data_IF_906222206694
#
_entry.id   IF_906222206694
#
_cell.length_a   1.000
_cell.length_b   1.000
_cell.length_c   1.000
_cell.angle_alpha   90.00
_cell.angle_beta   90.00
_cell.angle_gamma   90.00
#
_symmetry.space_group_name_H-M   'P 1'
#
loop_
_entity.id
_entity.type
_entity.pdbx_description
1 polymer ?
#
# COMPACT_ATOMS: atom_id res chain seq x y z
N UNK A 1 50.87 -22.27 26.70
CA UNK A 1 49.72 -21.23 26.90
C UNK A 1 49.13 -20.84 25.44
N UNK A 2 48.12 -21.58 25.11
CA UNK A 2 47.33 -21.06 23.90
C UNK A 2 46.13 -19.87 23.83
N UNK A 3 46.35 -18.54 23.80
CA UNK A 3 45.37 -17.72 24.21
C UNK A 3 44.12 -17.91 22.78
N UNK A 4 43.10 -18.08 23.63
CA UNK A 4 41.90 -18.08 22.53
C UNK A 4 41.37 -16.82 22.01
N UNK A 5 41.14 -16.13 20.93
CA UNK A 5 40.73 -15.05 20.91
C UNK A 5 39.22 -15.46 20.43
N UNK A 6 38.22 -14.92 21.26
CA UNK A 6 36.74 -14.87 20.75
C UNK A 6 36.49 -14.35 19.85
N UNK A 7 36.41 -13.97 18.80
CA UNK A 7 36.03 -13.30 17.85
C UNK A 7 34.15 -13.03 17.77
N UNK A 8 34.10 -12.36 18.88
CA UNK A 8 32.41 -12.26 18.75
C UNK A 8 32.20 -11.24 17.71
N UNK A 9 31.33 -12.15 16.60
CA UNK A 9 30.39 -11.40 15.61
C UNK A 9 29.64 -10.52 16.05
N UNK A 10 29.21 -9.13 16.58
CA UNK A 10 28.41 -8.25 16.58
C UNK A 10 27.70 -8.71 14.99
N UNK A 11 27.08 -9.41 14.96
CA UNK A 11 25.73 -9.56 13.89
C UNK A 11 24.76 -8.42 14.29
N UNK A 12 24.95 -7.25 13.87
CA UNK A 12 23.87 -6.05 14.09
C UNK A 12 22.73 -6.79 13.39
N UNK A 13 21.61 -6.97 13.63
CA UNK A 13 20.20 -7.42 12.78
C UNK A 13 19.79 -6.00 12.97
N UNK A 14 20.14 -5.52 12.02
CA UNK A 14 19.33 -3.88 11.27
C UNK A 14 17.85 -4.90 11.16
N UNK A 15 17.38 -4.58 12.21
CA UNK A 15 15.50 -4.79 12.16
C UNK A 15 15.27 -3.52 11.52
N UNK A 16 14.93 -3.61 10.51
CA UNK A 16 13.97 -2.68 9.11
C UNK A 16 12.68 -3.10 9.78
N UNK A 17 12.28 -1.88 10.84
CA UNK A 17 10.43 -2.07 10.87
C UNK A 17 9.85 -2.09 9.37
N UNK A 18 9.57 -2.87 9.12
CA UNK A 18 8.85 -3.01 7.94
C UNK A 18 7.06 -2.44 8.64
N UNK A 19 6.71 -1.80 7.34
CA UNK A 19 5.60 -1.01 7.52
C UNK A 19 4.40 -2.16 6.91
N UNK A 20 3.46 -2.26 8.33
CA UNK A 20 2.72 -2.63 8.17
C UNK A 20 1.28 -1.66 7.30
N UNK A 21 0.19 -2.67 6.69
CA UNK A 21 -1.22 -1.53 6.68
C UNK A 21 -2.52 -2.94 6.35
N UNK A 22 -3.27 -2.32 7.17
CA UNK A 22 -4.90 -3.22 6.86
C UNK A 22 -5.08 -1.94 5.69
N UNK A 23 -6.54 -2.80 4.94
CA UNK A 23 -7.21 -2.01 4.35
C UNK A 23 -8.60 -2.57 4.26
N UNK A 24 -9.32 -1.98 3.99
CA UNK A 24 -11.01 -1.70 3.85
C UNK A 24 -11.93 -1.22 2.84
N UNK A 25 -12.11 -2.09 2.01
CA UNK A 25 -12.70 -1.52 0.76
C UNK A 25 -14.69 -1.79 0.78
N UNK A 26 -15.15 -0.31 0.32
CA UNK A 26 -16.06 -0.61 0.45
C UNK A 26 -17.29 0.11 -0.85
N UNK A 27 -18.69 -0.09 -1.04
CA UNK A 27 -19.28 0.87 -2.04
C UNK A 27 -19.98 1.51 -0.55
N UNK A 28 -19.44 2.86 -1.09
CA UNK A 28 -20.20 4.21 -0.84
C UNK A 28 -21.98 4.41 -1.57
N UNK A 29 -22.89 4.45 -0.43
CA UNK A 29 -24.11 4.77 -1.00
C UNK A 29 -24.02 6.02 -1.77
N UNK A 30 -24.65 5.90 -3.39
CA UNK A 30 -24.68 7.15 -4.24
C UNK A 30 -25.03 8.48 -3.56
N UNK A 31 -23.62 9.38 -3.60
CA UNK A 31 -23.99 10.72 -3.00
C UNK A 31 -23.46 11.09 -1.66
N UNK A 32 -23.00 10.60 -1.22
CA UNK A 32 -22.60 10.10 0.07
C UNK A 32 -21.28 10.35 0.56
N UNK A 33 -20.21 10.18 -0.44
CA UNK A 33 -18.65 10.40 -0.65
C UNK A 33 -18.65 11.91 0.16
N UNK A 34 -18.94 12.65 0.12
CA UNK A 34 -19.04 14.15 1.02
C UNK A 34 -18.65 14.32 2.69
N UNK A 35 -20.00 13.34 2.63
CA UNK A 35 -20.44 12.93 4.04
C UNK A 35 -19.33 11.92 4.68
N UNK A 36 -19.00 10.81 3.82
CA UNK A 36 -17.76 10.03 4.83
C UNK A 36 -16.56 10.83 4.80
N UNK A 37 -16.07 11.69 3.69
CA UNK A 37 -14.83 11.86 4.24
C UNK A 37 -15.27 13.07 5.31
N UNK A 38 -16.39 13.99 5.25
CA UNK A 38 -16.47 14.46 6.68
C UNK A 38 -16.77 13.99 7.99
N UNK A 39 -16.83 13.02 7.70
CA UNK A 39 -16.93 11.84 9.41
C UNK A 39 -15.44 11.47 9.66
N UNK A 40 -14.82 11.25 7.91
CA UNK A 40 -13.33 10.74 8.48
C UNK A 40 -12.81 12.16 9.12
N UNK A 41 -12.68 13.12 8.35
CA UNK A 41 -12.46 14.61 8.72
C UNK A 41 -12.32 14.63 10.38
N UNK A 42 -13.52 14.60 11.04
CA UNK A 42 -13.66 14.81 12.74
C UNK A 42 -13.10 13.60 13.37
N UNK A 43 -12.92 12.62 12.62
CA UNK A 43 -12.59 11.79 13.07
C UNK A 43 -11.05 11.66 13.57
N UNK A 44 -10.44 11.59 12.29
CA UNK A 44 -9.05 12.04 11.88
C UNK A 44 -8.14 12.87 11.68
N UNK A 45 -8.65 14.43 11.58
CA UNK A 45 -8.36 15.47 10.85
C UNK A 45 -7.49 15.82 12.24
N UNK A 46 -7.46 15.93 13.62
CA UNK A 46 -6.28 16.23 14.18
C UNK A 46 -5.72 15.23 15.07
N UNK A 47 -5.77 13.98 14.17
CA UNK A 47 -4.71 12.92 14.76
C UNK A 47 -3.78 12.78 14.79
N UNK A 48 -2.92 13.07 15.79
CA UNK A 48 -0.95 12.44 16.16
C UNK A 48 -1.09 11.14 15.79
N UNK A 49 -0.84 10.31 15.31
CA UNK A 49 -0.24 9.31 15.11
C UNK A 49 1.35 8.91 15.47
N UNK A 50 1.25 7.88 15.90
CA UNK A 50 2.67 6.92 16.79
C UNK A 50 3.83 6.82 15.68
N UNK A 51 2.97 6.10 14.81
CA UNK A 51 3.73 6.19 12.66
C UNK A 51 2.53 5.82 11.80
N UNK A 52 3.21 6.37 11.14
CA UNK A 52 2.71 6.01 9.87
C UNK A 52 0.97 6.96 9.43
N UNK A 53 0.01 6.72 9.19
CA UNK A 53 -1.81 7.66 8.87
C UNK A 53 -2.28 6.87 8.33
N UNK A 54 -3.50 7.64 8.00
CA UNK A 54 -4.57 6.93 7.50
C UNK A 54 -4.58 7.43 6.16
N UNK A 55 -5.04 6.44 4.82
CA UNK A 55 -5.67 7.23 3.17
C UNK A 55 -6.68 6.76 3.40
N UNK A 56 -7.59 7.58 2.70
CA UNK A 56 -8.96 7.35 1.61
C UNK A 56 -8.48 7.52 0.28
N UNK A 57 -8.87 6.48 -0.63
CA UNK A 57 -8.91 6.14 -1.86
C UNK A 57 -10.46 6.00 -2.66
N UNK A 58 -10.55 6.89 -3.45
CA UNK A 58 -11.45 6.23 -4.82
C UNK A 58 -11.01 5.59 -5.71
N UNK A 59 -11.54 4.43 -6.35
CA UNK A 59 -11.28 3.30 -7.02
C UNK A 59 -11.95 4.31 -8.34
N UNK A 60 -11.12 4.25 -9.63
CA UNK A 60 -11.05 4.86 -10.72
C UNK A 60 -11.37 3.41 -12.07
N UNK A 61 -10.68 2.90 -11.88
CA UNK A 61 -10.77 1.71 -13.16
C UNK A 61 -10.43 0.38 -12.83
N UNK A 62 -11.14 -0.47 -12.83
CA UNK A 62 -10.43 -2.03 -12.69
C UNK A 62 -10.84 -2.80 -11.49
N UNK A 63 -11.75 -1.70 -10.56
CA UNK A 63 -12.54 -2.35 -9.18
C UNK A 63 -13.84 -2.63 -9.44
N UNK A 64 -14.71 -3.14 -9.43
CA UNK A 64 -16.01 -3.76 -9.62
C UNK A 64 -16.33 -3.77 -8.68
N UNK A 65 -16.63 -4.08 -7.60
CA UNK A 65 -16.80 -4.09 -6.62
C UNK A 65 -16.82 -3.55 -5.53
N UNK A 66 -15.87 -2.42 -5.61
CA UNK A 66 -15.75 -0.95 -4.53
C UNK A 66 -15.67 0.24 -4.88
N UNK A 67 -16.37 1.19 -4.62
CA UNK A 67 -15.85 2.64 -4.58
C UNK A 67 -15.03 3.57 -4.44
N UNK A 68 -14.44 2.57 -2.90
CA UNK A 68 -13.39 3.63 -2.03
C UNK A 68 -12.86 2.33 -1.11
N UNK A 69 -11.53 2.87 -0.82
CA UNK A 69 -11.11 2.03 0.53
C UNK A 69 -10.64 2.88 1.39
N UNK A 70 -10.17 2.60 2.81
CA UNK A 70 -9.53 3.14 3.94
C UNK A 70 -8.66 2.25 3.89
N UNK A 71 -6.78 2.69 4.09
CA UNK A 71 -5.81 2.39 4.19
C UNK A 71 -5.19 2.95 5.55
N UNK A 72 -5.10 1.53 6.65
CA UNK A 72 -4.20 2.37 7.75
C UNK A 72 -2.74 1.73 7.62
N UNK A 73 -1.63 2.52 8.01
CA UNK A 73 -0.44 1.70 7.65
C UNK A 73 0.38 2.66 8.85
N UNK A 74 1.81 1.49 8.86
CA UNK A 74 2.63 2.28 9.85
C UNK A 74 3.40 0.98 10.31
N UNK A 75 4.47 1.40 11.48
CA UNK A 75 5.22 0.53 12.35
C UNK A 75 4.47 -0.53 13.23
N UNK A 76 4.13 -1.58 12.75
CA UNK A 76 3.45 -3.11 13.60
C UNK A 76 4.00 -2.41 15.36
N UNK A 77 4.87 -2.41 16.03
CA UNK A 77 4.93 -2.43 17.27
C UNK A 77 4.62 -0.68 17.66
N UNK A 78 4.60 0.45 16.90
CA UNK A 78 4.20 1.58 17.57
C UNK A 78 2.86 1.81 16.43
N UNK A 79 1.95 1.21 16.20
CA UNK A 79 0.68 1.25 15.39
C UNK A 79 -0.42 2.33 16.61
N UNK A 80 -1.16 3.20 15.80
CA UNK A 80 -2.74 3.81 16.42
C UNK A 80 -2.07 5.25 16.82
N UNK A 81 -2.87 6.00 17.79
CA UNK A 81 -2.34 7.39 18.24
C UNK A 81 -1.40 7.46 19.07
N UNK A 82 -1.25 8.67 19.11
CA UNK A 82 -0.44 9.19 20.84
C UNK A 82 -1.78 9.77 21.83
N UNK A 83 -2.30 10.22 21.28
CA UNK A 83 -3.68 10.77 22.14
C UNK A 83 -4.48 9.29 22.12
N UNK A 84 -4.71 8.61 23.24
CA UNK A 84 -5.71 7.91 22.95
C UNK A 84 -7.13 8.29 23.19
N UNK A 85 -7.71 7.55 21.82
CA UNK A 85 -8.95 7.91 21.91
C UNK A 85 -9.58 7.25 23.11
N UNK A 86 -9.81 7.22 24.45
CA UNK A 86 -9.90 7.25 25.72
C UNK A 86 -11.39 6.88 26.02
N UNK A 87 -11.95 6.24 24.43
CA UNK A 87 -13.65 6.07 24.72
C UNK A 87 -14.23 5.31 23.71
N UNK A 88 -14.22 4.10 23.86
CA UNK A 88 -14.60 2.86 23.15
C UNK A 88 -16.07 3.52 22.32
N UNK A 89 -16.68 4.25 23.35
CA UNK A 89 -17.81 4.94 22.28
C UNK A 89 -17.78 6.16 21.36
N UNK A 90 -16.43 7.05 21.04
CA UNK A 90 -16.19 7.65 20.21
C UNK A 90 -16.25 6.74 18.86
N UNK A 91 -15.68 5.55 19.38
CA UNK A 91 -15.01 4.55 17.67
C UNK A 91 -16.44 4.13 17.19
N UNK A 92 -17.33 3.79 18.53
CA UNK A 92 -18.93 3.11 18.05
C UNK A 92 -19.68 3.99 17.37
N UNK A 93 -19.77 5.47 18.01
CA UNK A 93 -20.49 5.74 17.33
C UNK A 93 -19.98 6.30 15.72
N UNK A 94 -18.79 6.72 15.55
CA UNK A 94 -17.74 6.79 14.56
C UNK A 94 -18.46 5.92 13.12
N UNK A 95 -18.19 4.38 13.93
CA UNK A 95 -18.47 3.33 12.54
C UNK A 95 -19.88 3.03 12.15
N UNK A 96 -21.00 3.52 13.41
CA UNK A 96 -22.24 3.36 13.13
C UNK A 96 -22.55 4.36 12.54
N UNK A 97 -22.00 6.02 12.45
CA UNK A 97 -22.26 6.82 11.29
C UNK A 97 -22.08 6.44 9.81
N UNK A 98 -20.27 6.10 9.95
CA UNK A 98 -19.99 5.47 8.54
C UNK A 98 -21.14 4.92 7.63
N UNK A 99 -21.35 3.35 8.63
CA UNK A 99 -22.15 2.55 8.27
C UNK A 99 -23.45 3.30 7.42
N UNK A 100 -23.99 4.11 7.92
CA UNK A 100 -24.71 5.16 7.31
C UNK A 100 -24.49 5.42 5.91
N UNK A 101 -23.47 5.38 5.33
CA UNK A 101 -23.41 5.77 3.78
C UNK A 101 -22.03 4.81 3.21
N UNK A 102 -22.47 3.70 3.97
CA UNK A 102 -21.80 1.88 3.30
C UNK A 102 -22.90 1.50 3.07
N UNK A 103 -22.94 1.14 1.62
CA UNK A 103 -23.94 0.36 1.33
C UNK A 103 -23.54 -0.92 1.60
N UNK A 104 -22.18 -1.23 1.33
CA UNK A 104 -21.65 -2.84 1.29
C UNK A 104 -19.92 -2.68 1.56
N UNK A 105 -19.66 -3.59 2.55
CA UNK A 105 -18.33 -3.91 2.61
C UNK A 105 -18.24 -4.58 2.07
N UNK A 106 -17.02 -4.77 1.04
CA UNK A 106 -16.44 -5.36 -0.29
C UNK A 106 -15.57 -6.34 0.45
N UNK A 107 -14.57 -5.98 0.78
CA UNK A 107 -12.85 -6.86 0.76
C UNK A 107 -12.44 -6.23 2.23
N UNK A 108 -11.55 -7.15 2.65
CA UNK A 108 -10.33 -6.26 3.29
C UNK A 108 -9.36 -7.49 3.65
N UNK A 109 -8.51 -6.69 3.76
CA UNK A 109 -7.28 -7.28 3.76
C UNK A 109 -5.93 -6.50 4.72
N UNK A 110 -4.84 -7.31 4.84
CA UNK A 110 -3.35 -7.19 5.84
C UNK A 110 -2.43 -7.40 5.20
N UNK A 111 -1.21 -6.90 5.74
CA UNK A 111 0.37 -7.25 4.97
C UNK A 111 1.10 -6.42 5.37
N UNK A 112 2.02 -6.47 4.57
CA UNK A 112 3.17 -5.40 5.10
C UNK A 112 3.67 -4.68 3.67
N UNK A 113 4.14 -3.51 3.72
CA UNK A 113 5.06 -2.73 3.02
C UNK A 113 6.43 -2.85 2.62
N UNK A 114 6.95 -3.58 2.14
CA UNK A 114 8.39 -4.44 1.69
C UNK A 114 9.47 -3.59 1.14
N UNK A 115 8.77 -2.51 0.39
CA UNK A 115 9.35 -1.47 -0.06
C UNK A 115 8.76 -0.15 -0.80
N UNK A 116 8.90 1.14 -0.58
CA UNK A 116 8.55 2.32 -1.10
C UNK A 116 9.82 2.62 -1.48
N UNK A 117 9.50 3.55 -2.67
CA UNK A 117 10.49 4.66 -3.33
C UNK A 117 9.96 5.90 -3.52
N UNK A 118 10.41 6.43 -2.50
CA UNK A 118 10.17 7.82 -2.65
C UNK A 118 9.25 8.67 -1.55
N UNK A 119 8.51 9.75 -0.82
CA UNK A 119 7.80 10.18 -0.22
C UNK A 119 7.14 11.40 -0.51
N UNK A 120 6.76 11.24 -1.81
CA UNK A 120 5.78 12.53 -2.36
C UNK A 120 4.64 12.49 -2.25
N UNK A 121 3.93 13.07 -1.21
CA UNK A 121 2.28 13.31 -0.65
C UNK A 121 1.72 14.15 -2.09
N UNK A 122 2.43 14.51 -3.11
CA UNK A 122 1.17 15.13 -4.53
C UNK A 122 1.20 13.19 -4.83
N UNK A 123 1.92 12.76 -5.02
CA UNK A 123 1.13 11.24 -5.86
C UNK A 123 -0.13 10.80 -5.37
N UNK A 124 -1.23 11.42 -5.74
CA UNK A 124 -2.29 11.03 -5.34
C UNK A 124 -3.00 10.05 -6.40
N UNK A 125 -2.69 9.59 -7.72
CA UNK A 125 -3.05 8.73 -8.49
C UNK A 125 -1.96 7.27 -8.54
N UNK A 126 -2.86 6.18 -8.03
CA UNK A 126 -1.94 4.92 -7.88
C UNK A 126 -2.72 4.16 -8.82
N UNK A 127 -1.85 3.28 -9.28
CA UNK A 127 -2.25 2.34 -10.10
C UNK A 127 -1.42 0.94 -9.13
N UNK A 128 -2.49 -0.15 -8.82
CA UNK A 128 -1.73 -1.36 -8.35
C UNK A 128 -1.76 -2.95 -8.97
N UNK A 129 -1.10 -3.03 -8.98
CA UNK A 129 -1.16 -4.60 -9.73
C UNK A 129 -0.92 -5.25 -8.31
N UNK A 130 -2.03 -6.83 -8.30
CA UNK A 130 -1.96 -7.74 -7.10
C UNK A 130 -1.59 -9.35 -7.91
N UNK A 131 -0.87 -9.75 -7.08
CA UNK A 131 -0.67 -10.83 -8.33
C UNK A 131 -0.29 -12.15 -7.10
N UNK A 132 0.03 -13.58 -7.62
CA UNK A 132 0.49 -14.43 -6.69
C UNK A 132 1.39 -14.51 -7.25
N UNK A 133 2.76 -14.92 -6.35
CA UNK A 133 4.11 -15.35 -6.72
C UNK A 133 4.30 -16.90 -5.45
N UNK A 134 5.06 -17.70 -6.14
CA UNK A 134 5.23 -19.09 -5.91
C UNK A 134 6.45 -18.92 -5.45
N UNK A 135 7.19 -17.83 -5.78
CA UNK A 135 8.77 -17.93 -5.00
C UNK A 135 9.22 -15.99 -4.83
N UNK A 136 8.31 -15.48 -3.64
CA UNK A 136 8.36 -14.50 -3.30
C UNK A 136 10.24 -13.69 -2.65
N UNK A 137 11.03 -14.48 -2.88
CA UNK A 137 12.29 -13.93 -2.48
C UNK A 137 12.73 -13.74 -4.05
N UNK A 138 12.89 -14.68 -4.73
CA UNK A 138 12.94 -14.12 -6.73
C UNK A 138 12.14 -12.81 -6.98
N UNK A 139 10.82 -12.82 -6.55
CA UNK A 139 9.69 -12.31 -7.15
C UNK A 139 10.66 -10.56 -6.58
N UNK A 140 11.08 -10.56 -5.19
CA UNK A 140 11.67 -9.31 -4.38
C UNK A 140 12.19 -9.28 -5.34
N UNK A 141 13.75 -9.69 -5.43
CA UNK A 141 15.01 -9.36 -6.08
C UNK A 141 14.49 -8.97 -7.69
N UNK A 142 14.05 -9.25 -8.13
CA UNK A 142 13.59 -9.20 -9.52
C UNK A 142 13.01 -7.50 -9.71
N UNK A 143 12.20 -7.46 -8.55
CA UNK A 143 11.36 -6.16 -8.37
C UNK A 143 12.09 -4.99 -7.89
N UNK A 144 13.40 -5.04 -7.02
CA UNK A 144 14.20 -4.31 -6.78
C UNK A 144 15.27 -4.15 -7.74
N UNK A 145 15.43 -4.66 -8.15
CA UNK A 145 16.43 -4.62 -9.79
C UNK A 145 15.44 -3.78 -10.84
N UNK A 146 14.51 -4.19 -11.22
CA UNK A 146 13.61 -3.43 -12.41
C UNK A 146 13.68 -2.25 -11.45
N UNK A 147 13.07 -1.39 -10.39
CA UNK A 147 13.20 -0.52 -10.15
C UNK A 147 14.79 0.61 -9.85
N UNK A 148 15.32 -0.09 -9.78
CA UNK A 148 16.52 0.15 -9.33
C UNK A 148 17.11 1.03 -10.91
N UNK A 149 16.61 0.24 -12.02
CA UNK A 149 17.06 -0.14 -13.81
C UNK A 149 15.73 1.57 -14.03
N UNK A 150 15.00 1.58 -13.66
CA UNK A 150 13.71 2.62 -14.25
C UNK A 150 13.45 3.69 -13.14
N UNK A 151 13.80 3.61 -11.78
CA UNK A 151 13.44 4.89 -11.10
C UNK A 151 13.89 6.38 -11.73
N UNK A 152 14.84 6.31 -12.25
CA UNK A 152 15.19 7.88 -12.88
C UNK A 152 14.41 8.42 -14.13
N UNK A 153 13.90 7.32 -14.78
CA UNK A 153 13.00 7.37 -16.09
C UNK A 153 11.94 7.97 -15.60
N UNK A 154 11.19 7.43 -14.46
CA UNK A 154 9.66 7.68 -13.69
C UNK A 154 9.59 8.82 -13.02
N UNK A 155 7.91 9.28 -13.02
CA UNK A 155 7.58 10.85 -13.20
C UNK A 155 6.79 9.97 -11.26
N UNK A 156 6.62 9.33 -10.91
CA UNK A 156 6.25 8.71 -9.56
C UNK A 156 6.96 7.87 -8.73
N UNK A 157 6.54 7.10 -8.08
CA UNK A 157 7.20 6.47 -6.98
C UNK A 157 6.45 4.73 -7.31
N UNK A 158 7.32 4.11 -7.36
CA UNK A 158 7.18 2.21 -6.77
C UNK A 158 6.92 1.91 -5.28
N UNK A 159 5.52 1.57 -5.22
CA UNK A 159 5.43 0.35 -3.45
C UNK A 159 5.59 -1.07 -4.17
N UNK A 160 5.94 -1.95 -3.24
CA UNK A 160 6.28 -3.11 -3.37
C UNK A 160 5.18 -4.09 -2.04
N UNK A 161 4.31 -4.83 -1.94
CA UNK A 161 4.54 -5.34 -0.48
C UNK A 161 3.97 -6.61 -0.79
N UNK A 162 3.34 -7.53 0.91
CA UNK A 162 3.31 -8.73 0.41
C UNK A 162 1.44 -8.53 1.14
N UNK A 163 0.78 -9.42 1.13
CA UNK A 163 -0.37 -9.51 1.75
C UNK A 163 0.01 -11.01 2.90
N UNK A 164 -0.64 -10.74 4.28
CA UNK A 164 -0.86 -11.88 5.09
C UNK A 164 -2.13 -12.27 5.35
N UNK A 165 -2.98 -11.60 5.33
CA UNK A 165 -4.42 -11.77 5.38
C UNK A 165 -5.26 -11.03 4.46
N UNK A 166 -5.91 -12.21 3.93
CA UNK A 166 -7.62 -11.66 2.51
C UNK A 166 -6.95 -11.07 1.43
N UNK A 167 -6.09 -11.65 0.95
CA UNK A 167 -4.83 -11.18 -0.40
C UNK A 167 -6.47 -11.10 -1.25
N UNK A 168 -6.57 -10.70 -2.42
CA UNK A 168 -7.74 -10.56 -3.28
C UNK A 168 -7.61 -11.76 -4.12
N UNK A 169 -8.68 -12.66 -4.23
CA UNK A 169 -8.40 -14.24 -4.89
C UNK A 169 -6.97 -15.04 -4.69
N UNK A 170 -6.65 -15.04 -3.53
CA UNK A 170 -5.34 -15.66 -3.45
C UNK A 170 -4.16 -14.93 -3.51
N UNK A 171 -4.11 -13.28 -4.03
CA UNK A 171 -3.07 -12.40 -3.84
C UNK A 171 -2.09 -12.76 -3.07
N UNK A 172 -0.70 -12.78 -3.38
CA UNK A 172 0.45 -12.63 -2.05
C UNK A 172 1.24 -11.23 -1.95
N UNK A 173 1.06 -11.12 -3.31
CA UNK A 173 1.76 -9.52 -3.18
C UNK A 173 0.85 -8.64 -4.00
N UNK A 174 1.42 -7.41 -3.92
CA UNK A 174 1.31 -5.88 -4.20
C UNK A 174 2.15 -4.90 -5.20
N UNK A 175 2.07 -4.81 -6.18
CA UNK A 175 3.06 -3.66 -7.05
C UNK A 175 2.09 -2.56 -7.15
N UNK A 176 2.87 -1.41 -6.60
CA UNK A 176 1.77 0.23 -6.62
C UNK A 176 2.78 0.94 -7.40
N UNK A 177 2.31 1.88 -8.35
CA UNK A 177 2.87 2.71 -8.87
C UNK A 177 2.15 4.11 -9.00
N UNK A 178 2.63 5.14 -8.38
CA UNK A 178 2.02 6.49 -8.46
C UNK A 178 2.71 7.64 -8.92
N UNK A 179 1.67 8.62 -9.37
CA UNK A 179 1.48 9.50 -10.30
C UNK A 179 0.81 10.57 -9.30
N UNK A 180 1.58 11.79 -9.87
CA UNK A 180 0.57 13.35 -9.55
C UNK A 180 -0.03 13.77 -10.36
N UNK A 181 -0.69 12.68 -11.67
CA UNK A 181 -2.37 13.16 -12.31
C UNK A 181 -2.42 11.66 -13.11
N UNK A 182 -3.67 11.59 -13.78
CA UNK A 182 -3.91 10.48 -14.69
C UNK A 182 -2.56 10.47 -16.06
N UNK A 183 -2.48 11.59 -16.77
CA UNK A 183 -1.41 12.17 -17.16
C UNK A 183 -0.27 11.57 -17.41
N UNK A 184 -0.03 11.55 -15.92
CA UNK A 184 1.89 11.44 -16.05
C UNK A 184 1.54 9.69 -15.77
N UNK A 185 0.59 9.37 -15.11
CA UNK A 185 0.26 8.27 -14.69
C UNK A 185 0.39 7.25 -15.98
N UNK A 186 -0.09 7.69 -17.10
CA UNK A 186 -0.22 6.94 -18.95
C UNK A 186 0.96 7.34 -18.82
N UNK A 187 2.10 8.65 -18.65
CA UNK A 187 2.72 8.62 -19.81
C UNK A 187 4.27 7.73 -19.08
N UNK A 188 4.24 7.60 -17.93
CA UNK A 188 5.09 6.68 -17.09
C UNK A 188 4.84 5.38 -17.21
N UNK A 189 3.78 4.99 -17.23
CA UNK A 189 3.59 3.52 -17.85
C UNK A 189 4.00 3.58 -19.22
N UNK A 190 3.89 4.46 -20.54
CA UNK A 190 4.57 4.41 -21.93
C UNK A 190 6.06 4.34 -21.75
N UNK A 191 6.53 5.33 -20.86
CA UNK A 191 7.61 4.96 -21.10
C UNK A 191 8.17 3.85 -20.58
N UNK A 192 8.29 3.09 -19.62
CA UNK A 192 8.36 1.51 -18.89
C UNK A 192 8.24 0.62 -20.27
N UNK A 193 7.02 0.80 -20.84
CA UNK A 193 7.34 -0.26 -21.59
C UNK A 193 8.20 0.21 -22.99
N UNK A 194 9.00 0.72 -22.59
CA UNK A 194 9.86 1.32 -24.26
C UNK A 194 11.41 0.35 -23.26
N UNK A 195 11.28 0.38 -22.00
CA UNK A 195 12.63 -0.07 -21.48
C UNK A 195 12.49 -1.78 -21.63
N UNK A 196 12.91 -2.54 -22.62
CA UNK A 196 12.97 -3.37 -22.99
C UNK A 196 13.53 -4.40 -22.19
N UNK A 197 15.00 -3.95 -22.10
CA UNK A 197 15.95 -5.05 -21.01
C UNK A 197 15.83 -5.03 -19.79
N UNK A 198 15.23 -4.30 -19.12
CA UNK A 198 14.79 -4.10 -17.64
C UNK A 198 13.58 -5.42 -17.51
N UNK A 199 12.67 -4.95 -18.37
CA UNK A 199 11.42 -6.03 -18.60
C UNK A 199 12.03 -7.37 -18.86
N UNK A 200 13.06 -7.39 -19.80
CA UNK A 200 13.06 -8.68 -20.44
C UNK A 200 13.92 -9.52 -18.92
N UNK A 201 15.00 -8.69 -18.54
CA UNK A 201 15.52 -9.11 -16.94
C UNK A 201 14.49 -10.03 -15.78
N UNK A 202 13.50 -8.71 -16.14
CA UNK A 202 12.64 -8.87 -14.54
C UNK A 202 11.55 -10.33 -14.68
N UNK A 203 11.29 -10.16 -16.05
CA UNK A 203 10.11 -11.74 -16.81
C UNK A 203 11.16 -12.96 -16.51
N UNK A 204 12.24 -12.82 -16.64
CA UNK A 204 13.25 -13.78 -16.46
C UNK A 204 13.64 -14.84 -15.19
N UNK A 205 13.35 -13.53 -14.12
CA UNK A 205 14.04 -13.71 -12.79
C UNK A 205 13.13 -13.90 -11.67
N UNK A 206 11.73 -13.48 -12.30
CA UNK A 206 10.88 -13.13 -11.02
C UNK A 206 10.55 -14.40 -10.75
N UNK A 207 10.38 -15.48 -10.57
CA UNK A 207 10.08 -16.84 -11.08
C UNK A 207 9.17 -17.20 -11.45
N UNK A 208 7.82 -17.84 -10.87
CA UNK A 208 6.52 -17.79 -11.30
C UNK A 208 5.47 -17.08 -10.89
N UNK A 209 4.83 -15.67 -11.14
CA UNK A 209 3.95 -14.94 -10.81
C UNK A 209 2.60 -15.00 -11.95
N UNK A 210 1.13 -15.32 -11.20
CA UNK A 210 -0.05 -15.06 -11.27
C UNK A 210 -0.23 -13.75 -11.30
N UNK A 211 -0.34 -12.93 -12.45
CA UNK A 211 -1.55 -11.98 -12.93
C UNK A 211 -3.22 -12.08 -12.11
N UNK A 212 -3.61 -11.48 -10.96
CA UNK A 212 -4.74 -11.71 -10.62
C UNK A 212 -5.53 -10.50 -10.97
N UNK A 213 -5.30 -9.38 -10.75
CA UNK A 213 -6.11 -8.28 -10.81
C UNK A 213 -5.60 -6.94 -11.18
N UNK A 214 -5.73 -5.69 -11.75
CA UNK A 214 -5.04 -4.87 -11.36
C UNK A 214 -5.83 -3.63 -11.48
N UNK A 215 -6.30 -1.78 -10.79
CA UNK A 215 -7.10 -1.06 -10.55
C UNK A 215 -5.88 0.35 -10.15
N UNK A 216 -7.00 1.24 -10.61
CA UNK A 216 -6.78 2.69 -9.89
C UNK A 216 -7.39 2.94 -9.16
N UNK A 217 -6.53 3.47 -8.41
CA UNK A 217 -7.11 4.43 -7.58
C UNK A 217 -6.71 5.81 -7.71
N UNK A 218 -7.25 7.02 -6.86
CA UNK A 218 -6.97 8.43 -6.09
C UNK A 218 -7.53 8.35 -4.71
N UNK A 219 -6.06 8.74 -4.19
CA UNK A 219 -5.89 9.70 -3.06
C UNK A 219 -6.69 10.46 -2.86
N UNK A 220 -8.18 10.70 -1.85
CA UNK A 220 -8.92 11.65 -1.82
C UNK A 220 -8.66 12.31 -0.64
N UNK A 221 -8.28 11.75 0.60
CA UNK A 221 -7.63 12.30 2.06
C UNK A 221 -6.58 11.83 2.52
N UNK A 222 -5.78 12.31 3.32
CA UNK A 222 -4.82 11.76 4.07
C UNK A 222 -4.71 12.15 5.41
N UNK A 223 -4.52 11.52 6.58
CA UNK A 223 -4.40 12.01 7.68
C UNK A 223 -3.05 11.27 8.62
#
# INVERSE_FOLDING_TARGET
MKKLVYLMLFVSTFSFSQNAFTEYQFEAKRGTESAILALMDAMWGNADFKSGGIDIESFNIGNENSTHRIILYGDPANWGRKDSLSNDDKWSVFIQKLNNHVEKWTHSSSGNVMSWDGDNKEYNYVQIYEVKSSDPVAFKAAHDKIVSEMSSSMKGEIGFGSYEIGGYNGSTHWVAITAKNWSDLILTRREMKKMIKPWKSYYENRGDVEYVRNYTSKVVRRY
#
